data_IF_942419700991
#
_entry.id   IF_942419700991
#
_cell.length_a   1.000
_cell.length_b   1.000
_cell.length_c   1.000
_cell.angle_alpha   90.00
_cell.angle_beta   90.00
_cell.angle_gamma   90.00
#
_symmetry.space_group_name_H-M   'P 1'
#
loop_
_entity.id
_entity.type
_entity.pdbx_description
1 polymer ?
#
# COMPACT_ATOMS: atom_id res chain seq x y z
N UNK A 1 3.28 -8.78 14.13
CA UNK A 1 4.05 -9.33 12.76
C UNK A 1 4.97 -8.69 12.39
N UNK A 2 6.42 -8.67 12.15
CA UNK A 2 7.82 -7.73 12.08
C UNK A 2 7.26 -6.65 10.92
N UNK A 3 7.91 -5.51 11.19
CA UNK A 3 7.56 -4.35 10.20
C UNK A 3 8.27 -4.36 9.09
N UNK A 4 7.94 -5.72 8.16
CA UNK A 4 9.08 -5.29 7.34
C UNK A 4 8.93 -4.83 6.46
N UNK A 5 10.19 -3.93 6.09
CA UNK A 5 9.87 -2.67 4.64
C UNK A 5 9.78 -3.02 3.81
N UNK A 6 9.11 -2.14 2.48
CA UNK A 6 9.67 -2.30 1.67
C UNK A 6 10.95 -2.23 1.08
N UNK A 7 11.73 -3.31 0.22
CA UNK A 7 13.20 -3.29 0.08
C UNK A 7 12.82 -2.47 -1.45
N UNK A 8 14.39 -2.16 -2.25
CA UNK A 8 14.28 -1.68 -3.85
C UNK A 8 13.31 -2.72 -4.92
N UNK A 9 13.78 -4.00 -4.66
CA UNK A 9 13.05 -5.09 -5.51
C UNK A 9 11.83 -5.18 -4.82
N UNK A 10 11.61 -5.52 -3.82
CA UNK A 10 9.75 -5.19 -3.78
C UNK A 10 9.41 -4.15 -4.46
N UNK A 11 9.68 -2.70 -4.78
CA UNK A 11 9.49 -1.77 -5.01
C UNK A 11 8.82 -2.10 -6.87
N UNK A 12 10.39 -2.60 -7.26
CA UNK A 12 10.34 -2.61 -8.28
C UNK A 12 9.38 -3.39 -8.50
N UNK A 13 9.23 -5.02 -8.31
CA UNK A 13 8.15 -5.99 -8.74
C UNK A 13 6.52 -5.31 -8.63
N UNK A 14 6.33 -4.32 -7.81
CA UNK A 14 5.14 -3.26 -7.43
C UNK A 14 4.87 -2.30 -8.90
N UNK A 15 5.94 -1.93 -9.29
CA UNK A 15 5.85 -0.85 -10.58
C UNK A 15 5.90 -1.86 -11.71
N UNK A 16 6.28 -2.87 -11.67
CA UNK A 16 6.05 -4.00 -12.99
C UNK A 16 4.82 -4.55 -13.10
N UNK A 17 3.96 -5.10 -11.87
CA UNK A 17 2.76 -4.92 -11.76
C UNK A 17 1.53 -3.96 -12.09
N UNK A 18 2.11 -3.09 -11.81
CA UNK A 18 1.22 -1.56 -12.28
C UNK A 18 1.47 -1.26 -13.63
N UNK A 19 2.46 -1.95 -14.58
CA UNK A 19 3.00 -1.45 -15.77
C UNK A 19 3.88 -0.51 -15.87
N UNK A 20 4.38 -0.07 -14.60
CA UNK A 20 5.23 1.44 -14.82
C UNK A 20 6.55 0.85 -14.68
N UNK A 21 7.27 1.53 -15.66
CA UNK A 21 8.68 1.61 -15.31
C UNK A 21 9.33 2.68 -14.68
N UNK A 22 10.19 2.58 -13.67
CA UNK A 22 10.64 3.13 -12.64
C UNK A 22 12.18 3.32 -13.27
N UNK A 23 13.21 4.27 -13.14
CA UNK A 23 14.75 4.15 -12.88
C UNK A 23 15.22 3.25 -11.64
N UNK A 24 16.52 3.20 -11.68
CA UNK A 24 17.17 2.97 -10.24
C UNK A 24 17.36 4.04 -9.41
N UNK A 25 17.45 5.62 -9.73
CA UNK A 25 17.18 6.84 -9.17
C UNK A 25 15.42 6.95 -8.53
N UNK A 26 14.61 6.97 -9.11
CA UNK A 26 13.33 7.21 -9.23
C UNK A 26 13.27 5.78 -7.99
N UNK A 27 13.21 4.44 -7.92
CA UNK A 27 13.42 3.55 -7.45
C UNK A 27 13.75 4.25 -5.71
N UNK A 28 14.86 4.95 -5.64
CA UNK A 28 15.70 5.12 -4.02
C UNK A 28 14.91 6.24 -3.88
N UNK A 29 14.53 7.30 -4.49
CA UNK A 29 13.65 8.72 -4.31
C UNK A 29 12.29 8.31 -3.75
N UNK A 30 11.76 7.20 -4.08
CA UNK A 30 10.19 6.61 -3.94
C UNK A 30 9.77 5.67 -2.53
N UNK A 31 11.35 5.18 -2.36
CA UNK A 31 11.23 4.05 -1.33
C UNK A 31 10.79 4.39 0.24
N UNK A 32 11.47 6.06 0.46
CA UNK A 32 10.88 6.27 1.70
C UNK A 32 9.48 6.49 2.03
N UNK A 33 8.75 7.49 0.80
CA UNK A 33 7.48 7.55 0.94
C UNK A 33 6.71 6.63 0.47
N UNK A 34 7.23 5.52 -0.01
CA UNK A 34 6.35 3.78 0.18
C UNK A 34 6.18 3.23 1.55
N UNK A 35 7.36 3.49 2.10
CA UNK A 35 7.98 2.39 3.25
C UNK A 35 6.69 3.63 4.68
N UNK A 36 6.87 5.12 4.25
CA UNK A 36 5.86 5.71 5.13
C UNK A 36 4.47 5.47 5.37
N UNK A 37 4.29 5.48 3.55
CA UNK A 37 2.39 4.81 3.48
C UNK A 37 2.03 3.24 3.93
N UNK A 38 3.19 2.50 3.94
CA UNK A 38 3.07 1.46 4.48
C UNK A 38 3.06 1.54 5.89
N UNK A 39 3.89 2.46 6.80
CA UNK A 39 3.75 2.63 8.47
C UNK A 39 2.14 2.88 8.55
N UNK A 40 1.81 4.08 7.95
CA UNK A 40 0.35 4.50 8.10
C UNK A 40 -0.94 3.47 7.86
N UNK A 41 -0.77 2.74 6.87
CA UNK A 41 -1.46 1.60 6.24
C UNK A 41 -1.95 0.57 7.52
N UNK A 42 -0.45 0.07 8.35
CA UNK A 42 -0.38 -1.14 9.17
C UNK A 42 -1.03 -0.42 10.74
N UNK A 43 -1.28 1.43 10.74
CA UNK A 43 -2.05 1.14 12.10
C UNK A 43 -3.26 1.09 11.61
N UNK A 44 -3.74 0.69 10.50
CA UNK A 44 -5.42 -0.24 10.35
C UNK A 44 -5.62 -1.65 11.10
N UNK A 45 -4.25 -2.54 11.13
CA UNK A 45 -3.98 -3.58 11.36
C UNK A 45 -4.85 -3.78 13.21
N UNK A 46 -4.27 -2.68 13.88
CA UNK A 46 -5.46 -2.42 15.54
C UNK A 46 -7.15 -2.53 14.82
N UNK A 47 -7.68 -2.51 13.98
CA UNK A 47 -8.83 -2.01 13.90
C UNK A 47 -9.57 -3.73 14.37
N UNK A 48 -10.40 -3.48 15.35
CA UNK A 48 -11.16 -5.00 15.12
C UNK A 48 -12.45 -5.16 13.95
N UNK A 49 -12.00 -5.99 13.62
CA UNK A 49 -13.10 -6.35 12.08
C UNK A 49 -13.70 -7.76 12.11
N UNK A 50 -13.80 -8.13 13.60
CA UNK A 50 -14.34 -9.00 13.60
C UNK A 50 -16.45 -9.03 13.08
N UNK A 51 -16.35 -10.10 12.47
CA UNK A 51 -18.21 -9.97 11.77
C UNK A 51 -19.06 -8.64 11.35
N UNK A 52 -17.49 -7.74 10.66
CA UNK A 52 -17.44 -6.80 9.85
C UNK A 52 -17.35 -7.54 8.40
N UNK A 53 -18.86 -6.85 7.71
CA UNK A 53 -18.74 -7.27 6.04
C UNK A 53 -17.83 -5.92 5.26
N UNK A 54 -16.76 -6.17 3.90
CA UNK A 54 -16.22 -5.56 3.50
C UNK A 54 -17.11 -4.76 2.35
N UNK A 55 -17.80 -3.26 2.21
CA UNK A 55 -18.44 -2.82 0.97
C UNK A 55 -17.50 -3.05 0.05
N UNK A 56 -18.27 -3.42 -0.98
CA UNK A 56 -17.81 -3.68 -2.23
C UNK A 56 -18.53 -3.05 -3.03
N UNK A 57 -19.22 -2.29 -3.26
CA UNK A 57 -20.10 -1.19 -3.60
C UNK A 57 -20.42 -0.30 -3.30
N UNK A 58 -19.84 1.53 -3.44
CA UNK A 58 -20.71 2.62 -3.34
C UNK A 58 -21.64 2.87 -4.26
N UNK A 59 -22.86 2.45 -3.38
CA UNK A 59 -24.48 3.15 -3.30
C UNK A 59 -24.07 4.92 -3.05
N UNK A 60 -23.83 5.63 -4.00
CA UNK A 60 -23.57 7.17 -3.82
C UNK A 60 -25.83 7.23 -3.58
N UNK A 61 -25.81 7.65 -2.05
CA UNK A 61 -27.12 8.06 -2.36
C UNK A 61 -27.87 9.12 -2.69
N UNK A 62 -28.42 8.83 -3.93
CA UNK A 62 -29.50 9.90 -4.72
C UNK A 62 -30.00 10.53 -4.05
N UNK A 63 -29.80 11.27 -2.81
CA UNK A 63 -30.48 12.89 -2.07
C UNK A 63 -31.07 13.78 -3.88
#
# INVERSE_FOLDING_TARGET
>A
MENEKITPEKLKVLAELAGIKLTEERIQELLPHVNELQSKIRSMDDLDLEDVEPITRFMADQE
#
